data_IF_335166087796
#
_entry.id   IF_335166087796
#
_cell.length_a   1.000
_cell.length_b   1.000
_cell.length_c   1.000
_cell.angle_alpha   90.00
_cell.angle_beta   90.00
_cell.angle_gamma   90.00
#
_symmetry.space_group_name_H-M   'P 1'
#
loop_
_entity.id
_entity.type
_entity.pdbx_description
1 polymer ?
#
# COMPACT_ATOMS: atom_id res chain seq x y z
N UNK A 1 -17.18 8.57 9.37
CA UNK A 1 -16.48 8.48 7.92
C UNK A 1 -15.33 8.81 7.36
N UNK A 2 -14.49 8.83 6.86
CA UNK A 2 -13.48 8.62 6.29
C UNK A 2 -13.68 9.59 4.98
N UNK A 3 -13.23 10.75 4.40
CA UNK A 3 -14.08 11.51 3.57
C UNK A 3 -12.60 11.40 2.49
N UNK A 4 -11.71 11.68 2.60
CA UNK A 4 -9.98 11.60 1.73
C UNK A 4 -9.29 10.73 2.42
N UNK A 5 -8.26 9.98 1.94
CA UNK A 5 -7.19 9.23 2.44
C UNK A 5 -5.93 9.63 1.22
N UNK A 6 -4.89 9.78 1.85
CA UNK A 6 -3.71 10.07 0.74
C UNK A 6 -2.64 9.01 1.06
N UNK A 7 -2.52 8.34 -0.24
CA UNK A 7 -2.15 7.24 0.21
C UNK A 7 -0.20 7.48 -0.63
N UNK A 8 0.74 7.54 0.06
CA UNK A 8 1.82 7.79 -0.52
C UNK A 8 2.82 6.93 -0.50
N UNK A 9 3.45 6.05 -1.45
CA UNK A 9 4.47 5.42 -1.62
C UNK A 9 6.25 5.23 -1.12
N UNK A 10 6.34 4.94 0.13
CA UNK A 10 7.49 5.01 0.73
C UNK A 10 8.54 4.40 -0.11
N UNK A 11 8.27 2.66 -0.48
CA UNK A 11 9.49 2.21 -1.11
C UNK A 11 8.42 1.63 -2.43
N UNK A 12 8.67 1.26 -3.42
CA UNK A 12 8.38 -0.18 -4.52
C UNK A 12 9.98 -0.34 -5.19
N UNK A 13 10.00 -0.87 -6.15
CA UNK A 13 11.10 -1.96 -6.79
C UNK A 13 10.96 -0.78 -7.62
N UNK A 14 9.96 0.08 -8.32
CA UNK A 14 10.54 0.92 -9.17
C UNK A 14 10.99 2.39 -8.82
N UNK A 15 11.91 2.95 -9.22
CA UNK A 15 12.76 3.89 -8.66
C UNK A 15 12.47 5.33 -8.81
N UNK A 16 12.55 6.09 -8.18
CA UNK A 16 12.09 7.57 -8.76
C UNK A 16 13.36 8.32 -8.45
N UNK A 17 13.53 9.42 -8.96
CA UNK A 17 14.81 10.26 -9.23
C UNK A 17 14.81 11.79 -7.69
N UNK A 18 15.92 11.39 -6.90
CA UNK A 18 16.08 11.86 -5.94
C UNK A 18 15.49 11.19 -4.72
N UNK A 19 14.75 9.81 -4.68
CA UNK A 19 14.25 9.27 -3.29
C UNK A 19 15.12 7.18 -3.69
N UNK A 20 15.37 6.95 -2.16
CA UNK A 20 16.09 6.17 -2.62
C UNK A 20 14.98 4.65 -2.34
N UNK A 21 15.54 3.65 -3.49
CA UNK A 21 14.46 2.37 -3.79
C UNK A 21 15.32 0.68 -3.26
N UNK A 22 14.97 0.19 -2.77
CA UNK A 22 15.16 -0.84 -3.24
C UNK A 22 13.73 -2.42 -3.13
N UNK A 23 14.15 -3.33 -3.46
CA UNK A 23 13.27 -4.75 -3.53
C UNK A 23 12.37 -4.77 -2.13
N UNK A 24 11.35 -4.31 -1.96
CA UNK A 24 10.36 -4.02 -1.28
C UNK A 24 9.17 -3.11 -1.09
N UNK A 25 8.25 -3.15 0.04
CA UNK A 25 6.86 -2.24 -0.41
C UNK A 25 6.58 -1.52 1.05
N UNK A 26 6.28 -0.61 1.09
CA UNK A 26 6.12 0.61 2.00
C UNK A 26 4.98 1.54 2.09
N UNK A 27 3.86 1.81 2.46
CA UNK A 27 2.89 2.66 2.09
C UNK A 27 2.38 3.88 3.41
N UNK A 28 2.33 4.96 3.35
CA UNK A 28 2.13 5.65 4.58
C UNK A 28 0.15 6.22 3.82
N UNK A 29 0.15 5.76 4.46
CA UNK A 29 -1.96 6.29 4.54
C UNK A 29 -2.13 6.86 5.69
N UNK A 30 -3.01 8.15 5.07
CA UNK A 30 -2.90 9.48 5.89
C UNK A 30 -4.56 9.47 5.77
N UNK A 31 -5.19 9.93 6.59
CA UNK A 31 -6.43 10.31 6.33
C UNK A 31 -6.88 11.88 7.76
N UNK A 32 -7.87 11.90 7.66
CA UNK A 32 -8.01 13.43 8.87
C UNK A 32 -8.44 12.58 10.10
N UNK A 33 -8.54 11.66 10.52
CA UNK A 33 -8.73 10.83 11.67
C UNK A 33 -7.11 9.91 11.97
N UNK A 34 -6.08 9.58 11.17
CA UNK A 34 -5.36 8.40 11.86
C UNK A 34 -4.05 8.62 10.51
N UNK A 35 -2.76 8.58 10.84
CA UNK A 35 -2.19 7.98 10.06
C UNK A 35 -1.64 6.55 10.38
N UNK A 36 -1.62 5.91 9.22
CA UNK A 36 -0.57 4.24 9.27
C UNK A 36 0.42 4.18 8.23
N UNK A 37 1.40 3.36 8.43
CA UNK A 37 2.04 3.06 7.68
C UNK A 37 1.75 1.67 7.49
N UNK A 38 1.52 1.31 6.14
CA UNK A 38 1.31 -0.35 5.31
C UNK A 38 2.89 -0.72 4.92
N UNK A 39 2.83 -1.89 5.39
CA UNK A 39 4.66 -2.14 5.10
C UNK A 39 5.48 -1.18 5.60
N UNK A 40 6.85 -1.71 5.99
CA UNK A 40 7.62 -0.80 6.22
C UNK A 40 9.27 -0.76 5.49
N UNK A 41 9.29 -1.88 4.31
CA UNK A 41 10.29 -1.84 3.64
C UNK A 41 11.45 -2.64 3.65
N UNK A 42 12.50 -2.67 3.13
CA UNK A 42 13.34 -3.57 3.44
C UNK A 42 14.41 -2.88 4.49
N UNK A 43 14.55 -1.65 4.66
CA UNK A 43 15.59 -1.24 5.60
C UNK A 43 15.29 -0.05 6.43
N UNK A 44 15.21 0.40 7.58
CA UNK A 44 14.93 1.27 8.22
C UNK A 44 15.83 2.83 7.59
N UNK A 45 17.10 2.73 6.89
CA UNK A 45 17.55 3.99 6.26
C UNK A 45 16.95 4.86 4.90
N UNK A 46 16.50 3.47 4.14
CA UNK A 46 15.35 3.68 2.98
C UNK A 46 14.35 4.21 3.38
N UNK A 47 13.35 3.98 4.56
CA UNK A 47 12.30 4.47 5.13
C UNK A 47 12.61 5.76 5.56
N UNK A 48 13.58 5.86 6.11
CA UNK A 48 13.61 7.68 6.81
C UNK A 48 14.84 8.51 6.24
N UNK A 49 15.16 8.14 5.14
CA UNK A 49 15.45 9.15 4.23
C UNK A 49 14.68 9.52 3.63
N UNK A 50 13.47 8.65 2.91
CA UNK A 50 12.47 8.89 2.01
C UNK A 50 11.26 9.61 2.66
N UNK A 51 11.47 9.37 3.90
CA UNK A 51 10.21 10.50 4.78
C UNK A 51 10.87 11.97 4.80
N UNK A 52 12.48 11.87 5.00
CA UNK A 52 12.67 13.28 5.01
C UNK A 52 12.74 13.87 3.50
N UNK A 53 13.23 13.42 2.61
CA UNK A 53 13.32 13.86 1.30
C UNK A 53 11.84 14.15 0.67
N UNK A 54 10.68 13.54 1.07
CA UNK A 54 9.41 13.84 0.82
C UNK A 54 8.83 14.85 1.82
N UNK A 55 9.95 15.44 3.21
CA UNK A 55 9.13 16.42 3.48
C UNK A 55 8.08 15.73 4.01
N UNK A 56 8.13 15.02 4.49
CA UNK A 56 7.01 13.77 5.56
C UNK A 56 7.41 13.93 7.21
N UNK A 57 6.62 13.46 8.34
CA UNK A 57 7.60 13.19 9.31
C UNK A 57 6.88 11.50 9.55
N UNK A 58 8.37 10.67 10.24
CA UNK A 58 7.77 9.44 10.38
C UNK A 58 7.19 9.01 11.18
N UNK A 59 7.47 9.88 12.50
CA UNK A 59 6.25 10.71 13.84
C UNK A 59 5.31 10.46 13.64
N UNK A 60 4.54 10.14 14.75
CA UNK A 60 3.49 10.80 15.07
C UNK A 60 2.22 9.62 13.71
N UNK A 61 2.35 8.41 14.02
CA UNK A 61 2.13 7.34 13.33
C UNK A 61 1.08 6.74 14.17
N UNK A 62 -0.13 6.55 14.27
CA UNK A 62 -1.21 5.92 14.89
C UNK A 62 -0.98 4.50 15.08
N UNK A 63 -0.71 4.23 13.89
CA UNK A 63 -0.24 2.45 14.18
C UNK A 63 0.53 1.93 12.65
N UNK A 64 1.01 0.74 12.79
CA UNK A 64 1.24 0.39 12.07
C UNK A 64 0.41 -1.28 11.09
N UNK A 65 0.81 -1.54 9.83
CA UNK A 65 0.23 -2.66 9.59
C UNK A 65 0.81 -3.46 8.87
N UNK A 66 1.55 -4.28 9.26
CA UNK A 66 2.54 -5.42 8.02
C UNK A 66 1.17 -6.20 7.91
N UNK A 67 1.56 -6.81 6.37
CA UNK A 67 0.73 -7.83 5.23
C UNK A 67 1.60 -9.08 5.44
N UNK A 68 2.71 -9.08 5.95
CA UNK A 68 3.07 -10.89 6.30
C UNK A 68 4.49 -10.59 6.24
N UNK A 69 5.09 -11.96 6.56
CA UNK A 69 6.58 -11.63 7.40
C UNK A 69 7.77 -11.96 6.51
N UNK A 70 7.97 -11.51 4.98
CA UNK A 70 9.51 -11.39 4.40
C UNK A 70 9.51 -10.08 4.66
N UNK A 71 11.00 -10.36 5.27
CA UNK A 71 12.20 -9.15 5.35
C UNK A 71 11.34 -7.55 4.94
N UNK A 72 11.43 -7.60 3.16
CA UNK A 72 11.61 -6.91 2.42
C UNK A 72 10.00 -5.95 2.84
N UNK A 73 8.88 -6.37 3.87
CA UNK A 73 7.93 -5.61 4.02
C UNK A 73 8.02 -5.02 5.25
N UNK A 74 8.95 -5.71 6.09
CA UNK A 74 9.10 -5.71 7.79
C UNK A 74 10.27 -4.45 8.11
N UNK A 75 11.76 -4.88 7.43
CA UNK A 75 13.09 -4.57 7.68
C UNK A 75 12.69 -3.16 7.92
N UNK A 76 12.32 -2.09 8.12
CA UNK A 76 12.04 -0.83 8.16
C UNK A 76 11.43 -0.59 9.28
N UNK A 77 10.92 -1.47 10.64
CA UNK A 77 9.89 -1.70 11.29
C UNK A 77 10.99 -1.09 12.74
N UNK A 78 12.40 -0.86 13.05
CA UNK A 78 13.01 -0.61 13.87
C UNK A 78 13.06 1.17 13.90
N UNK A 79 12.92 1.55 12.61
CA UNK A 79 13.01 3.07 12.51
C UNK A 79 11.43 3.53 13.06
N UNK A 80 10.56 2.67 12.56
CA UNK A 80 9.07 2.82 13.20
C UNK A 80 9.32 3.04 14.51
N UNK A 81 9.85 1.66 15.41
CA UNK A 81 10.08 1.69 16.91
C UNK A 81 10.82 2.96 17.35
N UNK A 82 11.95 3.43 16.59
CA UNK A 82 12.73 4.61 17.26
C UNK A 82 11.85 6.27 17.46
N UNK A 83 10.85 6.03 16.26
CA UNK A 83 10.21 7.23 16.07
C UNK A 83 8.66 7.21 16.75
N UNK A 84 8.25 5.89 17.04
CA UNK A 84 6.81 6.04 17.53
C UNK A 84 7.06 4.80 18.41
N UNK A 85 7.52 4.89 19.64
CA UNK A 85 7.61 4.02 20.62
C UNK A 85 5.98 3.84 21.20
N UNK A 86 6.19 2.37 21.16
CA UNK A 86 4.71 1.88 21.65
C UNK A 86 3.26 1.61 20.72
N UNK A 87 3.74 2.12 19.70
CA UNK A 87 2.29 2.05 19.07
C UNK A 87 2.36 0.59 18.19
N UNK A 88 0.86 0.50 17.94
CA UNK A 88 0.35 -0.97 17.65
C UNK A 88 0.84 -1.25 15.81
N UNK A 89 1.50 -2.62 15.75
CA UNK A 89 1.59 -3.01 14.87
C UNK A 89 0.75 -4.44 14.74
N UNK A 90 -0.07 -4.40 13.33
CA UNK A 90 -1.29 -5.55 13.35
C UNK A 90 -0.53 -6.56 12.01
N UNK A 91 -0.67 -7.47 12.77
CA UNK A 91 0.38 -8.39 11.92
C UNK A 91 -0.65 -9.55 11.80
N UNK A 92 -0.36 -10.15 10.83
CA UNK A 92 -1.39 -11.69 10.72
C UNK A 92 -0.68 -12.65 11.31
N UNK A 93 -1.50 -14.02 11.53
CA UNK A 93 -0.96 -14.66 12.54
C UNK A 93 0.53 -15.02 12.19
N UNK A 94 1.01 -15.56 13.69
CA UNK A 94 2.24 -15.90 13.51
C UNK A 94 3.58 -15.40 12.66
N UNK A 95 3.43 -13.74 12.59
CA UNK A 95 4.30 -12.79 11.95
C UNK A 95 4.75 -11.64 13.30
N UNK A 96 3.82 -11.87 14.46
CA UNK A 96 4.49 -11.14 15.45
C UNK A 96 5.71 -11.07 15.80
N UNK A 97 6.58 -12.32 15.48
CA UNK A 97 8.20 -12.18 15.38
C UNK A 97 8.76 -11.59 14.77
N UNK A 98 8.03 -10.34 13.69
CA UNK A 98 8.89 -9.77 13.05
C UNK A 98 8.88 -8.55 13.15
N UNK A 99 7.99 -8.11 14.55
CA UNK A 99 7.85 -6.54 15.52
C UNK A 99 8.69 -6.86 15.58
N UNK A 100 9.90 -5.86 16.29
CA UNK A 100 10.79 -5.65 17.17
C UNK A 100 10.40 -5.23 18.34
N UNK A 101 11.09 -5.60 19.52
CA UNK A 101 11.07 -4.77 20.27
C UNK A 101 10.96 -2.96 20.52
N UNK A 102 9.93 -2.45 21.12
CA UNK A 102 9.84 -0.86 21.17
C UNK A 102 8.30 -1.15 20.48
N UNK A 103 7.71 -1.45 19.94
CA UNK A 103 6.88 -1.73 19.08
C UNK A 103 6.18 -2.75 20.03
N UNK A 104 4.24 -2.18 19.62
CA UNK A 104 3.47 -3.69 20.28
C UNK A 104 2.60 -4.90 19.16
N UNK A 105 3.35 -5.83 19.04
CA UNK A 105 2.74 -6.43 17.89
C UNK A 105 1.18 -7.45 18.38
N UNK A 106 -0.12 -6.82 17.51
CA UNK A 106 -1.36 -7.31 17.36
C UNK A 106 -1.58 -8.40 16.88
N UNK A 107 -1.65 -9.70 16.55
CA UNK A 107 -2.08 -10.79 15.45
C UNK A 107 -3.66 -10.31 15.38
N UNK A 108 -3.64 -10.17 14.30
CA UNK A 108 -4.91 -10.48 13.69
C UNK A 108 -5.38 -11.46 12.80
N UNK A 109 -6.27 -12.19 13.16
CA UNK A 109 -6.31 -13.79 12.57
C UNK A 109 -7.85 -13.76 11.99
N UNK A 110 -8.92 -12.93 12.21
CA UNK A 110 -9.86 -12.79 11.64
C UNK A 110 -10.01 -11.05 11.07
N UNK A 111 -11.09 -10.59 9.89
CA UNK A 111 -11.98 -9.63 9.79
C UNK A 111 -11.58 -9.10 10.86
N UNK A 112 -11.31 -7.38 10.83
CA UNK A 112 -11.24 -6.56 12.50
C UNK A 112 -11.50 -5.32 11.57
N UNK A 113 -12.06 -4.22 12.38
CA UNK A 113 -11.94 -2.72 12.09
C UNK A 113 -10.53 -2.67 13.13
N UNK A 114 -9.79 -2.16 12.51
CA UNK A 114 -8.40 -1.69 13.36
C UNK A 114 -8.26 -0.02 13.65
N UNK A 115 -9.01 0.75 13.42
CA UNK A 115 -9.52 2.17 13.34
C UNK A 115 -9.93 2.79 12.47
N UNK A 116 -10.66 3.92 12.52
CA UNK A 116 -11.96 4.37 11.76
C UNK A 116 -12.18 4.25 10.29
N UNK A 117 -12.93 3.34 9.74
CA UNK A 117 -12.98 3.03 8.23
C UNK A 117 -11.55 2.38 7.64
N UNK A 118 -10.74 2.11 8.83
CA UNK A 118 -9.68 1.13 8.38
C UNK A 118 -9.84 -0.37 9.20
N UNK A 119 -9.78 -1.55 7.76
CA UNK A 119 -10.15 -2.64 8.67
C UNK A 119 -8.55 -3.82 7.53
N UNK A 120 -8.79 -4.57 8.62
CA UNK A 120 -7.78 -6.12 8.28
C UNK A 120 -9.33 -7.35 7.51
N UNK A 121 -8.41 -7.60 6.70
CA UNK A 121 -9.00 -8.95 6.03
C UNK A 121 -8.89 -9.84 7.06
N UNK A 122 -8.17 -9.63 7.91
CA UNK A 122 -7.54 -11.48 8.92
C UNK A 122 -6.74 -11.71 7.71
N UNK A 123 -6.02 -13.04 8.76
CA UNK A 123 -5.18 -13.53 7.42
C UNK A 123 -5.73 -14.50 7.48
N UNK A 124 -5.23 -14.32 5.84
CA UNK A 124 -5.79 -15.73 4.47
C UNK A 124 -4.50 -16.07 4.09
N UNK A 125 -4.36 -17.76 4.81
CA UNK A 125 -3.60 -18.65 4.82
C UNK A 125 -3.34 -18.77 3.62
N UNK A 126 -1.99 -18.63 3.18
CA UNK A 126 -1.37 -19.65 1.40
C UNK A 126 0.22 -20.54 2.08
N UNK A 127 0.37 -21.08 2.52
CA UNK A 127 1.31 -22.35 2.75
C UNK A 127 2.21 -21.91 1.58
N UNK A 128 3.48 -21.48 1.99
CA UNK A 128 4.02 -21.33 3.27
C UNK A 128 3.51 -20.08 4.01
N UNK A 129 3.19 -18.49 3.05
CA UNK A 129 3.34 -17.37 3.90
C UNK A 129 1.62 -17.43 4.12
N UNK A 130 1.48 -16.82 5.42
CA UNK A 130 0.32 -15.81 5.91
C UNK A 130 0.47 -14.77 5.66
N UNK A 131 -0.61 -14.12 4.62
CA UNK A 131 -1.22 -12.67 4.67
C UNK A 131 -1.85 -11.78 5.06
N UNK A 132 -2.09 -10.91 5.33
CA UNK A 132 -3.48 -10.27 5.30
C UNK A 132 -3.69 -8.47 4.60
N UNK A 133 -4.46 -8.32 4.17
CA UNK A 133 -4.70 -7.09 3.51
C UNK A 133 -5.11 -5.63 4.11
N UNK A 134 -5.45 -4.47 3.93
CA UNK A 134 -5.97 -4.21 4.42
C UNK A 134 -7.11 -3.19 3.80
N UNK A 135 -8.47 -2.86 3.66
CA UNK A 135 -9.27 -2.11 3.01
C UNK A 135 -10.01 -1.07 3.87
N UNK A 136 -9.26 0.30 3.38
CA UNK A 136 -9.80 1.48 3.64
C UNK A 136 -11.21 1.83 2.94
N UNK A 137 -11.99 2.14 3.80
CA UNK A 137 -13.48 2.79 3.22
C UNK A 137 -13.13 3.79 3.05
N UNK A 138 -13.55 5.11 2.07
CA UNK A 138 -13.35 6.05 1.86
C UNK A 138 -14.45 6.87 0.58
N UNK A 139 -15.32 8.02 1.77
CA UNK A 139 -16.12 8.82 0.92
C UNK A 139 -17.40 7.25 0.64
N UNK A 140 -17.69 5.91 1.14
CA UNK A 140 -18.85 5.17 1.02
C UNK A 140 -17.98 4.12 -0.16
N UNK A 141 -16.34 3.80 -0.39
CA UNK A 141 -15.81 3.36 -1.55
C UNK A 141 -14.99 2.79 -0.93
N UNK A 142 -14.60 1.60 -1.11
CA UNK A 142 -13.45 0.84 -0.18
C UNK A 142 -11.98 0.48 -1.38
N UNK A 143 -10.85 1.48 -0.60
CA UNK A 143 -9.87 0.50 -1.43
C UNK A 143 -9.17 -0.74 -0.53
N UNK A 144 -8.41 -1.44 -1.29
CA UNK A 144 -8.11 -2.88 -1.07
C UNK A 144 -6.10 -2.24 -1.28
N UNK A 145 -5.31 -2.66 -0.21
CA UNK A 145 -4.49 -1.80 0.28
C UNK A 145 -4.06 -3.68 0.14
N UNK A 146 -2.82 -4.42 -0.82
CA UNK A 146 -2.09 -5.51 -0.32
C UNK A 146 -0.40 -5.74 -0.49
N UNK A 147 -0.09 -6.52 -0.07
CA UNK A 147 1.74 -6.30 0.44
C UNK A 147 2.03 -7.06 -0.68
N UNK A 148 2.23 -8.48 -0.49
CA UNK A 148 2.40 -9.03 -1.85
C UNK A 148 1.24 -10.23 -2.93
N UNK A 149 0.19 -10.58 -2.08
CA UNK A 149 -0.77 -11.35 -2.78
C UNK A 149 -0.50 -12.80 -2.80
N UNK A 150 0.30 -13.53 -1.78
CA UNK A 150 0.65 -14.55 -1.66
C UNK A 150 -0.32 -15.52 -1.76
N UNK A 151 -1.59 -15.23 -1.44
CA UNK A 151 -2.96 -16.07 -1.88
C UNK A 151 -3.39 -16.16 -2.87
N UNK A 152 -2.89 -15.34 -3.78
CA UNK A 152 -3.39 -14.47 -5.19
C UNK A 152 -4.19 -13.76 -5.16
N UNK A 153 -3.93 -12.51 -6.53
CA UNK A 153 -4.64 -11.42 -6.16
C UNK A 153 -6.01 -11.46 -6.27
N UNK A 154 -6.31 -12.33 -7.19
CA UNK A 154 -7.82 -12.68 -7.74
C UNK A 154 -9.27 -13.22 -6.43
N UNK A 155 -7.85 -14.09 -5.55
CA UNK A 155 -8.35 -14.69 -4.40
C UNK A 155 -8.84 -13.36 -3.46
N UNK A 156 -7.77 -12.94 -3.31
CA UNK A 156 -7.70 -11.36 -2.47
C UNK A 156 -8.67 -10.44 -2.58
N UNK A 157 -9.10 -9.92 -3.75
CA UNK A 157 -9.96 -9.57 -4.42
C UNK A 157 -11.13 -9.98 -4.31
N UNK A 158 -11.61 -10.76 -4.25
CA UNK A 158 -12.88 -11.86 -4.21
C UNK A 158 -13.30 -11.81 -2.86
N UNK A 159 -12.56 -12.13 -1.59
CA UNK A 159 -12.62 -11.94 -0.46
C UNK A 159 -12.96 -10.55 0.19
N UNK A 160 -12.13 -9.77 -0.19
CA UNK A 160 -12.27 -7.83 0.16
C UNK A 160 -13.96 -7.74 -0.37
N UNK A 161 -13.90 -7.88 -1.22
CA UNK A 161 -15.62 -7.70 -2.12
C UNK A 161 -16.57 -8.42 -1.46
N UNK A 162 -16.87 -10.07 -0.89
CA UNK A 162 -17.66 -10.31 0.07
C UNK A 162 -17.62 -9.75 1.04
N UNK A 163 -16.75 -9.27 1.79
CA UNK A 163 -16.73 -9.08 3.27
C UNK A 163 -16.73 -7.54 3.27
N UNK A 164 -16.48 -6.90 2.72
CA UNK A 164 -16.52 -5.41 2.28
C UNK A 164 -17.45 -4.27 1.33
N UNK A 165 -18.09 -5.04 -0.07
CA UNK A 165 -18.52 -5.27 -0.87
C UNK A 165 -17.41 -4.70 -1.71
N UNK A 166 -18.21 -3.38 -2.77
CA UNK A 166 -17.43 -3.28 -4.33
C UNK A 166 -16.30 -2.47 -4.14
N UNK A 167 -14.94 -3.00 -4.77
CA UNK A 167 -13.91 -2.52 -4.50
C UNK A 167 -13.86 -1.36 -5.79
N UNK A 168 -12.87 -0.33 -5.13
CA UNK A 168 -13.07 1.04 -6.37
C UNK A 168 -11.20 0.87 -6.39
N UNK A 169 -10.77 0.90 -5.69
CA UNK A 169 -9.36 0.83 -6.04
C UNK A 169 -8.42 -0.17 -5.66
N UNK A 170 -7.34 -0.66 -6.20
CA UNK A 170 -6.34 -2.14 -5.44
C UNK A 170 -5.24 -1.85 -6.11
N UNK A 171 -4.26 -1.57 -4.90
CA UNK A 171 -2.58 -1.12 -4.83
C UNK A 171 -2.08 -2.00 -4.06
N UNK A 172 -0.87 -2.51 -4.55
CA UNK A 172 0.56 -3.08 -3.95
C UNK A 172 1.11 -3.92 -4.99
N UNK A 173 1.87 -5.45 -4.36
CA UNK A 173 2.31 -6.22 -5.15
C UNK A 173 1.38 -7.39 -5.28
N UNK A 174 1.40 -8.18 -6.40
CA UNK A 174 0.22 -9.23 -7.08
C UNK A 174 1.08 -10.15 -7.42
N UNK A 175 2.43 -10.08 -7.35
CA UNK A 175 3.11 -11.34 -6.81
C UNK A 175 3.22 -12.31 -8.16
N UNK A 176 3.86 -11.58 -9.37
CA UNK A 176 3.44 -12.15 -10.37
C UNK A 176 2.16 -13.19 -11.14
N UNK A 177 1.03 -12.64 -10.86
CA UNK A 177 -0.22 -13.81 -11.12
C UNK A 177 -0.33 -14.23 -12.11
N UNK A 178 -0.83 -14.97 -12.20
CA UNK A 178 -1.76 -15.98 -13.61
C UNK A 178 -2.08 -14.72 -13.92
N UNK A 179 -2.96 -15.04 -15.44
CA UNK A 179 -4.08 -14.67 -16.26
C UNK A 179 -5.33 -14.53 -15.37
N UNK A 180 -5.46 -15.97 -14.74
CA UNK A 180 -6.63 -16.20 -14.41
C UNK A 180 -7.07 -15.14 -12.75
N UNK A 181 -5.48 -14.75 -12.09
CA UNK A 181 -5.73 -14.14 -10.97
C UNK A 181 -5.87 -12.69 -11.57
N UNK A 182 -5.07 -12.25 -12.73
CA UNK A 182 -5.30 -10.57 -12.85
C UNK A 182 -6.81 -10.39 -13.47
N UNK A 183 -7.35 -11.53 -14.29
CA UNK A 183 -8.73 -10.97 -14.75
C UNK A 183 -9.54 -10.90 -13.73
N UNK A 184 -9.41 -11.88 -12.77
CA UNK A 184 -10.39 -11.81 -11.45
C UNK A 184 -10.37 -10.28 -10.81
N UNK A 185 -9.20 -10.27 -10.59
CA UNK A 185 -8.81 -8.76 -9.81
C UNK A 185 -9.70 -7.54 -11.00
N UNK A 186 -9.30 -7.89 -12.37
CA UNK A 186 -9.45 -6.97 -12.96
C UNK A 186 -11.21 -6.88 -13.09
N UNK A 187 -11.86 -8.04 -12.95
CA UNK A 187 -13.86 -8.30 -12.49
C UNK A 187 -13.61 -6.83 -11.38
N UNK A 188 -13.14 -7.30 -10.28
CA UNK A 188 -13.56 -6.80 -9.25
C UNK A 188 -13.22 -5.00 -9.17
N UNK A 189 -11.92 -5.20 -9.30
CA UNK A 189 -11.78 -3.32 -8.76
C UNK A 189 -11.86 -2.60 -9.97
N UNK A 190 -12.41 -1.30 -9.91
CA UNK A 190 -12.59 -0.15 -10.65
C UNK A 190 -11.58 0.36 -10.83
N UNK A 191 -10.26 0.75 -10.74
CA UNK A 191 -8.76 1.00 -10.83
C UNK A 191 -7.68 0.02 -10.06
N UNK A 192 -6.39 -0.19 -10.66
CA UNK A 192 -5.19 -0.96 -9.83
C UNK A 192 -4.09 -0.55 -10.36
N UNK A 193 -3.21 -0.26 -9.54
CA UNK A 193 -2.29 0.05 -8.84
C UNK A 193 -1.13 -1.03 -8.74
N UNK A 194 -0.91 -1.85 -9.89
CA UNK A 194 0.37 -2.81 -9.36
C UNK A 194 1.53 -2.44 -9.13
N UNK A 195 2.24 -2.59 -8.35
CA UNK A 195 3.58 -2.21 -7.52
C UNK A 195 4.40 -3.69 -7.19
N UNK A 196 5.76 -3.28 -6.54
CA UNK A 196 6.26 -4.26 -5.69
C UNK A 196 6.53 -5.56 -6.80
N UNK A 197 6.65 -6.73 -5.93
CA UNK A 197 6.41 -8.07 -6.73
C UNK A 197 5.61 -8.42 -7.69
N UNK A 198 4.57 -7.29 -8.30
CA UNK A 198 3.58 -7.49 -9.56
C UNK A 198 4.25 -8.03 -10.98
N UNK A 199 5.88 -7.58 -11.32
CA UNK A 199 6.25 -8.28 -12.30
C UNK A 199 5.72 -7.17 -13.47
N UNK A 200 6.69 -7.21 -14.72
CA UNK A 200 6.55 -6.45 -16.07
C UNK A 200 5.18 -6.76 -16.68
N UNK A 201 5.18 -7.94 -16.66
CA UNK A 201 3.83 -8.80 -17.21
C UNK A 201 2.37 -8.22 -16.46
N UNK A 202 2.20 -8.66 -15.37
CA UNK A 202 0.91 -8.06 -14.90
C UNK A 202 1.03 -6.52 -14.91
N UNK A 203 2.08 -5.48 -14.49
CA UNK A 203 1.83 -4.36 -15.16
C UNK A 203 1.70 -3.25 -16.42
N UNK A 204 1.92 -4.30 -17.23
CA UNK A 204 1.93 -4.28 -18.91
C UNK A 204 0.51 -4.67 -19.08
N UNK A 205 0.29 -5.62 -18.54
CA UNK A 205 -1.31 -6.18 -18.94
C UNK A 205 -2.63 -5.04 -18.27
N UNK A 206 -2.19 -4.58 -16.97
CA UNK A 206 -3.09 -3.91 -16.61
C UNK A 206 -2.29 -2.16 -17.21
N UNK A 207 -1.80 -1.76 -17.82
CA UNK A 207 -1.98 -0.64 -18.57
C UNK A 207 -2.58 -0.49 -20.10
N UNK A 208 -3.07 -1.93 -20.25
CA UNK A 208 -4.19 -2.27 -21.43
C UNK A 208 -5.49 -1.74 -21.05
N UNK A 209 -6.06 -1.96 -19.64
CA UNK A 209 -7.06 -1.57 -19.23
C UNK A 209 -7.08 0.23 -19.65
N UNK A 210 -5.75 1.13 -19.68
CA UNK A 210 -5.85 2.57 -20.15
C UNK A 210 -6.53 2.97 -18.61
N UNK A 211 -7.63 4.06 -18.69
CA UNK A 211 -7.74 4.77 -17.27
C UNK A 211 -8.08 4.00 -16.11
N UNK A 212 -8.32 3.26 -16.30
CA UNK A 212 -8.05 2.20 -14.93
C UNK A 212 -6.84 1.48 -14.29
N UNK A 213 -5.99 1.73 -15.30
CA UNK A 213 -4.33 1.91 -14.65
C UNK A 213 -4.05 2.99 -13.89
N UNK A 214 -3.23 2.54 -12.33
CA UNK A 214 -2.75 3.57 -11.79
C UNK A 214 -1.16 3.88 -11.74
N UNK A 215 -0.17 4.04 -12.52
CA UNK A 215 1.10 3.98 -12.20
C UNK A 215 1.64 4.35 -10.90
N UNK A 216 2.48 3.29 -10.16
CA UNK A 216 2.75 4.26 -9.00
C UNK A 216 4.65 3.46 -8.65
N UNK A 217 5.35 3.92 -8.29
CA UNK A 217 6.78 4.18 -7.81
C UNK A 217 7.13 4.62 -6.40
N UNK A 218 8.47 4.53 -6.03
CA UNK A 218 8.64 5.65 -4.59
C UNK A 218 8.68 7.21 -4.73
N UNK A 219 7.82 7.13 -4.00
CA UNK A 219 7.57 8.85 -4.02
C UNK A 219 6.04 9.26 -4.76
N UNK A 220 5.18 8.41 -5.12
CA UNK A 220 3.90 8.76 -5.79
C UNK A 220 3.12 8.93 -4.60
N UNK A 221 2.41 9.72 -4.50
CA UNK A 221 0.43 10.26 -4.18
C UNK A 221 -0.63 9.94 -4.94
N UNK A 222 -1.32 9.22 -4.44
CA UNK A 222 -2.66 9.26 -4.41
C UNK A 222 -3.48 9.54 -3.81
N UNK A 223 -4.90 10.52 -4.01
CA UNK A 223 -5.65 10.84 -3.57
C UNK A 223 -6.99 10.35 -3.82
N UNK A 224 -7.25 9.68 -2.13
CA UNK A 224 -8.81 8.82 -2.52
C UNK A 224 -10.12 9.90 -2.22
N UNK A 225 -10.94 10.24 -3.30
CA UNK A 225 -12.37 10.91 -2.24
C UNK A 225 -13.43 10.25 -3.21
N UNK A 226 -13.70 9.51 -2.30
CA UNK A 226 -15.13 8.69 -2.52
C UNK A 226 -15.85 8.22 -3.74
N UNK A 227 -14.92 6.95 -4.46
CA UNK A 227 -15.39 6.43 -5.51
C UNK A 227 -14.88 7.46 -6.84
N UNK A 228 -14.20 8.27 -6.34
CA UNK A 228 -13.84 8.80 -8.04
C UNK A 228 -12.70 8.47 -8.59
N UNK A 229 -12.10 8.92 -9.86
CA UNK A 229 -10.71 8.79 -10.11
C UNK A 229 -9.84 8.48 -8.69
N UNK A 230 -8.70 7.57 -8.80
CA UNK A 230 -7.36 8.12 -7.81
C UNK A 230 -7.05 9.44 -8.47
N UNK A 231 -6.79 10.43 -7.49
CA UNK A 231 -5.40 11.33 -8.39
C UNK A 231 -4.54 11.26 -8.00
N UNK A 232 -3.65 10.95 -8.91
CA UNK A 232 -2.27 11.26 -8.77
C UNK A 232 -1.10 12.03 -8.95
N UNK A 233 -0.77 12.43 -7.85
CA UNK A 233 0.38 13.79 -7.61
C UNK A 233 1.55 13.29 -7.60
N UNK A 234 2.64 13.68 -8.21
CA UNK A 234 3.79 13.66 -7.88
C UNK A 234 4.62 14.86 -7.18
N UNK A 235 5.66 14.56 -6.05
CA UNK A 235 6.09 15.54 -5.49
C UNK A 235 7.23 16.14 -6.74
N UNK A 236 7.20 17.65 -6.19
CA UNK A 236 8.72 18.25 -6.42
C UNK A 236 9.95 17.67 -6.81
N UNK A 237 10.69 17.86 -7.82
CA UNK A 237 12.05 17.03 -8.08
C UNK A 237 11.69 15.46 -8.19
N UNK A 238 10.68 15.40 -7.62
CA UNK A 238 10.54 13.80 -8.18
C UNK A 238 10.01 13.43 -9.68
N UNK A 239 10.63 13.15 -10.62
CA UNK A 239 10.19 12.94 -11.87
C UNK A 239 9.92 11.69 -12.10
N UNK A 240 8.97 10.98 -12.62
CA UNK A 240 8.95 9.72 -13.32
C UNK A 240 9.46 10.11 -14.14
N UNK A 241 10.54 8.51 -14.45
CA UNK A 241 11.30 8.33 -16.02
C UNK A 241 10.14 8.36 -17.08
N UNK A 242 10.70 9.22 -18.15
CA UNK A 242 10.17 9.54 -19.03
C UNK A 242 8.61 8.66 -19.23
N UNK A 243 7.29 9.41 -18.94
CA UNK A 243 5.97 8.69 -19.67
C UNK A 243 5.91 8.85 -20.77
N UNK A 244 5.59 7.15 -21.59
CA UNK A 244 5.30 7.44 -22.87
C UNK A 244 3.83 8.22 -23.00
N UNK A 245 3.95 9.17 -24.16
CA UNK A 245 2.73 10.35 -25.12
C UNK A 245 1.60 9.86 -24.26
N UNK A 246 0.70 10.47 -23.64
CA UNK A 246 -0.73 10.18 -23.36
C UNK A 246 -1.27 10.81 -22.53
N UNK A 247 -0.45 10.40 -20.73
CA UNK A 247 -1.11 10.91 -19.49
C UNK A 247 -0.82 12.55 -19.19
N UNK A 248 -1.79 13.35 -19.06
CA UNK A 248 -1.61 14.63 -18.86
C UNK A 248 -1.65 14.50 -16.82
N UNK A 249 -0.57 14.62 -16.57
CA UNK A 249 -0.34 14.90 -15.39
C UNK A 249 -0.35 16.52 -14.87
N UNK A 250 -1.37 17.01 -13.97
CA UNK A 250 -1.79 17.88 -13.17
C UNK A 250 -0.49 18.47 -11.96
N UNK A 251 0.15 19.26 -12.42
CA UNK A 251 1.30 19.63 -11.22
C UNK A 251 0.36 20.58 -10.73
N UNK A 252 0.41 20.64 -9.11
CA UNK A 252 0.20 21.74 -8.63
C UNK A 252 0.34 20.91 -7.16
N UNK A 253 1.56 22.12 -6.35
CA UNK A 253 1.38 21.84 -4.77
C UNK A 253 1.87 23.54 -4.54
N UNK A 254 0.16 23.87 -3.91
CA UNK A 254 0.70 25.78 -3.10
C UNK A 254 1.91 25.64 -2.67
N UNK A 255 2.65 26.95 -2.80
CA UNK A 255 3.46 27.83 -1.99
C UNK A 255 2.76 27.66 -0.58
N UNK A 256 3.08 27.46 0.44
CA UNK A 256 3.09 27.28 1.89
C UNK A 256 4.23 26.85 2.63
#
# INVERSE_FOLDING_TARGET
>A
MVKRVTLTVMNDNSPARGLLNEWGWSLLVESEAWRALFDAGPRPEILEENFTRLGLRLDGLSFAFLSHAHHDHWGGLPAVARANPGIKVYAPAGAARCVPEGLKAVEVAEPAELALDFWSTGTLGSSPVDEQSAVVRVGGSNALLVGCSHPGIGKIADVARAQFGDISFVIGGFHQPSEEQLQRAFSVAKFLAPAHCSGNEAKRRTRELGERYVEVRTGTRIVLEGGSKPTVVWPRGVHPAILPSGLTTRRQFPAG
#
